data_IF_103649170833
#
_entry.id   IF_103649170833
#
_cell.length_a   1.000
_cell.length_b   1.000
_cell.length_c   1.000
_cell.angle_alpha   90.00
_cell.angle_beta   90.00
_cell.angle_gamma   90.00
#
_symmetry.space_group_name_H-M   'P 1'
#
loop_
_entity.id
_entity.type
_entity.pdbx_description
1 polymer ?
#
# COMPACT_ATOMS: atom_id res chain seq x y z
N UNK A 1 -1.06 -15.63 -6.00
CA UNK A 1 0.10 -15.34 -5.80
C UNK A 1 0.49 -14.17 -5.09
N UNK A 2 2.23 -14.37 -4.61
CA UNK A 2 2.72 -13.31 -4.15
C UNK A 2 2.43 -11.81 -4.57
N UNK A 3 3.59 -12.68 -5.94
CA UNK A 3 3.27 -11.03 -6.84
C UNK A 3 2.16 -10.46 -7.25
N UNK A 4 0.57 -11.31 -7.05
CA UNK A 4 -0.44 -10.24 -7.45
C UNK A 4 -0.71 -9.45 -5.93
N UNK A 5 0.12 -9.94 -5.02
CA UNK A 5 -0.57 -9.43 -3.73
C UNK A 5 0.12 -8.23 -3.39
N UNK A 6 1.25 -8.19 -3.92
CA UNK A 6 2.45 -7.20 -4.17
C UNK A 6 2.11 -5.78 -4.31
N UNK A 7 1.76 -5.95 -6.09
CA UNK A 7 0.95 -5.45 -6.80
C UNK A 7 -0.50 -5.14 -6.34
N UNK A 8 -1.16 -5.54 -5.59
CA UNK A 8 -2.21 -5.31 -5.22
C UNK A 8 -2.03 -4.45 -3.84
N UNK A 9 -1.38 -4.45 -3.43
CA UNK A 9 -1.12 -3.33 -2.45
C UNK A 9 -0.48 -2.15 -2.68
N UNK A 10 0.52 -2.06 -3.61
CA UNK A 10 1.20 -1.15 -4.60
C UNK A 10 -0.46 -0.27 -4.89
N UNK A 11 -0.77 -0.52 -5.79
CA UNK A 11 -2.13 -0.30 -6.56
C UNK A 11 -3.14 0.48 -4.91
N UNK A 12 -3.08 -0.11 -4.34
CA UNK A 12 -4.06 -0.11 -3.17
C UNK A 12 -3.35 1.46 -2.62
N UNK A 13 -2.23 1.44 -2.47
CA UNK A 13 -1.89 2.52 -1.87
C UNK A 13 -1.53 3.94 -3.06
N UNK A 14 -1.69 3.63 -4.20
CA UNK A 14 -1.53 4.33 -5.35
C UNK A 14 -3.07 5.13 -5.09
N UNK A 15 -4.31 4.16 -5.13
CA UNK A 15 -5.29 4.39 -4.94
C UNK A 15 -5.74 5.63 -4.27
N UNK A 16 -4.82 5.25 -3.00
CA UNK A 16 -5.09 5.67 -1.78
C UNK A 16 -4.96 7.08 -1.43
N UNK A 17 -3.62 7.35 -2.41
CA UNK A 17 -2.94 8.82 -2.22
C UNK A 17 -3.66 9.57 -3.60
N UNK A 18 -4.33 8.93 -4.72
CA UNK A 18 -4.96 9.88 -5.47
C UNK A 18 -6.65 10.04 -4.94
N UNK A 19 -6.84 9.36 -4.15
CA UNK A 19 -8.61 10.25 -3.58
C UNK A 19 -8.61 11.16 -2.53
N UNK A 20 -7.49 10.83 -1.64
CA UNK A 20 -6.95 11.77 -0.81
C UNK A 20 -6.59 13.87 -1.65
N UNK A 21 -6.54 13.34 -2.71
CA UNK A 21 -6.39 14.62 -3.04
C UNK A 21 -7.81 15.57 -4.02
N UNK A 22 -8.73 14.94 -3.66
CA UNK A 22 -10.15 14.92 -3.65
C UNK A 22 -10.97 15.20 -2.39
N UNK A 23 -10.43 14.70 -1.53
CA UNK A 23 -11.07 14.81 -0.04
C UNK A 23 -11.32 16.18 0.25
N UNK A 24 -10.22 16.82 0.20
CA UNK A 24 -10.33 18.23 0.35
C UNK A 24 -11.57 19.37 0.37
N UNK A 25 -11.91 19.02 -0.73
CA UNK A 25 -13.27 19.58 -1.75
C UNK A 25 -14.57 19.28 -1.05
N UNK A 26 -14.30 18.27 -0.32
CA UNK A 26 -15.86 17.62 0.02
C UNK A 26 -16.54 18.89 1.07
N UNK A 27 -17.89 19.19 0.91
CA UNK A 27 -18.24 20.60 1.58
C UNK A 27 -19.68 19.28 2.25
N UNK A 28 -19.66 19.70 3.97
CA UNK A 28 -21.01 18.97 4.10
C UNK A 28 -20.11 18.63 5.68
N UNK A 29 -20.73 17.22 6.55
CA UNK A 29 -20.40 17.11 7.96
C UNK A 29 -19.93 15.41 7.73
N UNK A 30 -19.19 15.14 8.73
CA UNK A 30 -18.63 13.61 8.74
C UNK A 30 -18.19 13.27 7.42
N UNK A 31 -18.89 12.21 6.69
CA UNK A 31 -17.48 11.41 5.57
C UNK A 31 -18.66 11.80 4.13
N UNK A 32 -19.28 13.09 4.39
CA UNK A 32 -20.04 13.82 3.38
C UNK A 32 -18.88 13.77 1.77
N UNK A 33 -19.28 13.51 1.01
CA UNK A 33 -18.23 13.41 -0.33
C UNK A 33 -17.12 13.11 -0.02
N UNK A 34 -16.52 12.31 0.98
CA UNK A 34 -15.07 11.36 1.25
C UNK A 34 -15.05 9.95 0.37
N UNK A 35 -14.29 10.18 -0.92
CA UNK A 35 -13.78 8.84 -1.12
C UNK A 35 -13.02 8.19 -0.23
N UNK A 36 -13.35 6.87 -0.01
CA UNK A 36 -12.36 6.39 1.08
C UNK A 36 -12.07 4.68 0.86
N UNK A 37 -10.74 4.47 0.66
CA UNK A 37 -10.13 3.06 0.33
C UNK A 37 -9.55 2.64 1.42
N UNK A 38 -8.79 1.82 1.68
CA UNK A 38 -8.25 0.64 2.86
C UNK A 38 -7.07 1.45 2.88
N UNK A 39 -6.82 1.60 4.41
CA UNK A 39 -5.10 2.55 4.67
C UNK A 39 -4.41 1.24 4.74
N UNK A 40 -3.18 1.03 3.92
CA UNK A 40 -2.01 -0.10 4.00
C UNK A 40 -1.11 0.00 5.32
N UNK A 41 -1.18 -0.55 5.61
CA UNK A 41 0.27 -0.27 6.89
C UNK A 41 1.68 -0.47 5.78
N UNK A 42 2.64 -1.02 7.35
CA UNK A 42 3.89 -1.12 6.58
C UNK A 42 3.94 -2.30 5.79
N UNK A 43 3.17 -3.67 6.13
CA UNK A 43 3.30 -5.09 5.75
C UNK A 43 2.32 -4.84 4.17
N UNK A 44 2.82 -6.07 3.32
CA UNK A 44 2.44 -6.49 2.41
C UNK A 44 0.89 -7.36 2.14
N UNK A 45 -0.04 -7.16 2.64
CA UNK A 45 -1.13 -8.03 2.53
C UNK A 45 -1.98 -8.48 1.59
N UNK A 46 -2.59 -9.91 2.04
CA UNK A 46 -3.49 -10.07 1.07
C UNK A 46 -4.84 -9.68 1.30
N UNK A 47 -5.36 -8.46 0.71
CA UNK A 47 -6.02 -7.27 1.05
C UNK A 47 -7.69 -7.82 -0.19
N UNK A 48 -8.72 -7.58 0.15
CA UNK A 48 -10.07 -7.65 -0.52
C UNK A 48 -10.22 -5.92 -1.06
N UNK A 49 -9.66 -5.42 -1.34
CA UNK A 49 -9.72 -3.94 -1.09
C UNK A 49 -8.90 -3.34 -2.69
N UNK A 50 -7.98 -4.53 -3.23
CA UNK A 50 -8.00 -4.47 -4.66
C UNK A 50 -7.52 -5.74 -5.01
N UNK A 51 -8.28 -6.09 -5.66
CA UNK A 51 -7.30 -7.64 -6.72
C UNK A 51 -7.26 -7.72 -7.83
N UNK A 52 -5.84 -8.14 -8.43
CA UNK A 52 -5.47 -7.99 -9.59
C UNK A 52 -5.50 -9.88 -9.96
N UNK A 53 -6.08 -9.50 -11.33
CA UNK A 53 -7.05 -10.71 -12.07
C UNK A 53 -5.58 -10.59 -13.57
N UNK A 54 -6.08 -11.80 -14.13
CA UNK A 54 -5.41 -11.79 -15.98
C UNK A 54 -6.37 -10.95 -16.67
N UNK A 55 -7.67 -10.51 -16.28
CA UNK A 55 -8.41 -9.30 -17.07
C UNK A 55 -8.66 -8.43 -16.45
N UNK A 56 -8.13 -8.34 -15.50
CA UNK A 56 -8.12 -6.91 -14.77
C UNK A 56 -7.85 -6.64 -13.58
N UNK A 57 -8.22 -5.44 -13.01
CA UNK A 57 -7.68 -4.90 -11.58
C UNK A 57 -8.99 -5.05 -10.86
N UNK A 58 -9.90 -5.24 -10.12
CA UNK A 58 -10.97 -4.68 -9.51
C UNK A 58 -10.71 -3.97 -8.49
N UNK A 59 -10.83 -2.67 -7.73
CA UNK A 59 -11.02 -1.98 -6.64
C UNK A 59 -12.38 -1.79 -6.04
N UNK A 60 -11.55 -2.22 -5.20
CA UNK A 60 -13.87 -1.34 -3.83
C UNK A 60 -13.08 0.06 -3.37
N UNK A 61 -13.81 0.82 -2.73
CA UNK A 61 -13.69 2.05 -2.01
C UNK A 61 -15.44 2.51 -1.52
N UNK A 62 -15.59 3.22 -0.61
CA UNK A 62 -16.36 3.45 -0.27
C UNK A 62 -16.67 5.21 -0.38
N UNK A 63 -17.57 5.76 -1.02
CA UNK A 63 -18.19 7.37 -1.12
C UNK A 63 -19.15 7.59 0.36
N UNK A 64 -18.73 8.38 0.86
CA UNK A 64 -19.69 8.84 1.29
C UNK A 64 -21.04 10.36 0.80
N UNK A 65 -21.94 9.92 0.86
CA UNK A 65 -22.61 10.55 -0.06
C UNK A 65 -23.02 12.12 0.23
N UNK A 66 -22.51 13.38 -0.65
CA UNK A 66 -22.89 14.25 -0.22
C UNK A 66 -24.17 14.91 -0.15
N UNK A 67 -24.47 15.74 1.46
CA UNK A 67 -25.78 16.10 1.76
C UNK A 67 -25.20 17.54 2.51
N UNK A 68 -26.75 18.23 2.09
CA UNK A 68 -26.63 19.53 3.07
C UNK A 68 -27.31 18.83 4.03
N UNK A 69 -27.40 18.59 5.10
CA UNK A 69 -28.64 18.23 5.86
C UNK A 69 -28.95 16.60 5.56
N UNK A 70 -30.21 16.74 5.51
CA UNK A 70 -30.94 15.27 5.27
C UNK A 70 -31.09 15.54 3.71
N UNK A 71 -30.88 16.03 2.28
CA UNK A 71 -31.00 16.13 1.56
C UNK A 71 -29.15 15.80 0.70
N UNK A 72 -29.17 14.60 -0.31
CA UNK A 72 -28.56 14.03 -0.74
C UNK A 72 -28.07 15.59 -1.53
N UNK A 73 -26.86 16.01 -2.14
CA UNK A 73 -26.41 17.22 -3.23
C UNK A 73 -26.00 15.90 -4.07
N UNK A 74 -26.48 15.94 -5.46
CA UNK A 74 -26.98 14.52 -6.56
C UNK A 74 -25.73 15.30 -7.43
N UNK A 75 -25.29 16.68 -7.65
CA UNK A 75 -24.59 17.70 -8.52
C UNK A 75 -22.92 17.28 -8.03
N UNK A 76 -23.05 17.17 -6.94
CA UNK A 76 -21.79 16.88 -6.03
C UNK A 76 -21.26 15.61 -6.05
N UNK A 77 -22.16 14.81 -6.01
CA UNK A 77 -22.65 13.18 -6.33
C UNK A 77 -21.95 13.15 -7.77
N UNK A 78 -22.41 13.33 -8.38
CA UNK A 78 -22.22 12.80 -9.88
C UNK A 78 -20.41 13.74 -10.52
N UNK A 79 -20.20 14.94 -9.77
CA UNK A 79 -18.82 14.93 -9.67
C UNK A 79 -17.70 14.07 -9.09
N UNK A 80 -18.30 13.36 -7.98
CA UNK A 80 -17.23 12.52 -7.57
C UNK A 80 -17.25 11.14 -8.05
N UNK A 81 -18.27 10.87 -8.91
CA UNK A 81 -18.63 9.64 -9.50
C UNK A 81 -18.10 9.66 -11.15
N UNK A 82 -18.49 10.85 -11.63
CA UNK A 82 -18.23 11.06 -13.00
C UNK A 82 -16.86 11.80 -13.62
N UNK A 83 -16.29 12.60 -12.68
CA UNK A 83 -15.17 13.23 -12.92
C UNK A 83 -14.11 13.29 -12.32
N UNK A 84 -14.08 13.09 -10.58
CA UNK A 84 -13.04 13.04 -10.11
C UNK A 84 -12.20 11.06 -10.08
N UNK A 85 -13.54 10.19 -9.87
CA UNK A 85 -13.22 8.74 -9.61
C UNK A 85 -12.74 8.55 -11.01
N UNK A 86 -13.03 8.53 -11.48
CA UNK A 86 -12.21 8.12 -13.39
C UNK A 86 -11.19 8.93 -13.74
N UNK A 87 -10.20 9.54 -12.81
CA UNK A 87 -9.57 10.17 -12.81
C UNK A 87 -8.40 10.00 -11.53
N UNK A 88 -8.88 9.25 -10.61
CA UNK A 88 -8.30 8.48 -9.70
C UNK A 88 -8.13 6.91 -10.22
N UNK A 89 -8.85 6.69 -11.12
CA UNK A 89 -8.69 5.31 -11.39
C UNK A 89 -7.51 5.15 -12.30
N UNK A 90 -7.85 6.14 -13.44
CA UNK A 90 -6.47 6.43 -14.06
C UNK A 90 -5.23 6.49 -13.80
N UNK A 91 -5.00 7.22 -12.95
CA UNK A 91 -3.49 7.34 -12.02
C UNK A 91 -3.25 6.53 -11.43
N UNK A 92 -3.82 5.51 -10.89
CA UNK A 92 -3.54 4.73 -9.90
C UNK A 92 -3.68 3.08 -10.85
N UNK A 93 -4.05 2.55 -11.27
CA UNK A 93 -4.36 1.72 -11.98
C UNK A 93 -3.85 1.68 -13.88
N UNK A 94 -4.02 2.23 -14.14
CA UNK A 94 -3.21 2.22 -15.65
C UNK A 94 -1.72 2.19 -15.71
N UNK A 95 -1.19 1.25 -16.60
CA UNK A 95 0.38 0.90 -16.06
C UNK A 95 1.05 2.59 -16.47
N UNK A 96 0.51 3.23 -18.24
CA UNK A 96 0.87 4.47 -18.24
C UNK A 96 1.14 5.55 -17.20
N UNK A 97 0.70 5.60 -15.85
CA UNK A 97 0.42 6.30 -15.62
C UNK A 97 1.23 5.88 -13.77
N UNK A 98 1.71 4.90 -13.71
CA UNK A 98 2.56 4.28 -12.66
C UNK A 98 3.93 4.47 -13.14
N UNK A 99 4.48 4.44 -11.73
CA UNK A 99 6.60 4.17 -11.91
C UNK A 99 6.52 2.67 -12.26
N UNK A 100 6.89 2.71 -13.36
CA UNK A 100 7.19 0.92 -13.58
C UNK A 100 8.48 0.52 -12.78
N UNK A 101 9.17 1.35 -12.31
CA UNK A 101 10.54 1.03 -11.27
C UNK A 101 10.25 0.67 -10.15
N UNK A 102 9.10 1.27 -9.79
CA UNK A 102 8.41 1.61 -8.23
C UNK A 102 8.05 0.28 -8.51
N UNK A 103 6.97 -0.51 -9.31
CA UNK A 103 6.31 -1.15 -9.50
C UNK A 103 6.90 -2.97 -9.52
N UNK A 104 8.20 -2.44 -10.33
CA UNK A 104 9.10 -4.06 -10.16
C UNK A 104 9.49 -4.16 -8.84
N UNK A 105 10.28 -2.35 -8.36
CA UNK A 105 11.15 -2.86 -6.87
C UNK A 105 10.28 -3.35 -5.71
N UNK A 106 8.83 -3.41 -5.96
CA UNK A 106 7.68 -3.33 -4.55
C UNK A 106 7.99 -5.17 -5.01
N UNK A 107 7.61 -5.43 -6.32
CA UNK A 107 7.60 -6.85 -6.36
C UNK A 107 8.68 -7.64 -6.10
N UNK A 108 9.80 -7.15 -6.63
CA UNK A 108 11.31 -8.06 -6.17
C UNK A 108 11.25 -8.02 -4.60
N UNK A 109 11.38 -6.98 -3.82
CA UNK A 109 11.07 -6.72 -3.00
C UNK A 109 10.73 -7.86 -1.67
N UNK A 110 8.89 -8.41 -2.58
CA UNK A 110 8.17 -9.29 -1.99
C UNK A 110 8.29 -10.51 -2.10
N UNK A 111 9.19 -10.65 -3.16
CA UNK A 111 9.91 -11.89 -3.34
C UNK A 111 10.88 -12.22 -2.87
N UNK A 112 11.92 -11.80 -2.39
CA UNK A 112 13.05 -11.39 -1.90
C UNK A 112 12.79 -11.95 -0.80
N UNK A 113 11.80 -11.30 0.22
CA UNK A 113 11.63 -11.45 1.79
C UNK A 113 10.70 -12.77 1.76
N UNK A 114 10.03 -13.16 0.86
CA UNK A 114 9.50 -14.89 0.53
C UNK A 114 10.60 -15.72 1.13
N UNK A 115 11.79 -15.71 -0.34
CA UNK A 115 12.52 -16.33 -0.05
C UNK A 115 13.00 -16.34 1.13
N UNK A 116 13.59 -15.35 1.46
CA UNK A 116 14.16 -15.55 2.87
C UNK A 116 13.74 -16.47 4.11
N UNK A 117 12.15 -15.87 4.36
CA UNK A 117 11.30 -16.90 5.01
C UNK A 117 11.78 -18.19 4.79
N UNK A 118 11.14 -18.50 3.42
CA UNK A 118 11.79 -19.88 3.25
C UNK A 118 12.99 -20.49 3.60
N UNK A 119 14.11 -20.01 3.77
CA UNK A 119 15.52 -20.32 3.99
C UNK A 119 15.66 -20.65 5.07
N UNK A 120 14.78 -20.00 6.49
CA UNK A 120 15.01 -20.05 7.56
C UNK A 120 15.05 -21.21 8.25
N UNK A 121 14.37 -22.22 8.00
CA UNK A 121 13.82 -23.91 9.02
C UNK A 121 15.42 -23.99 8.10
N UNK A 122 15.66 -24.04 6.81
CA UNK A 122 17.03 -25.11 6.09
C UNK A 122 18.08 -24.27 6.39
N UNK A 123 18.35 -23.27 6.74
CA UNK A 123 19.88 -22.67 7.56
C UNK A 123 19.61 -22.58 9.36
N UNK A 124 18.86 -23.47 9.95
CA UNK A 124 18.61 -23.77 11.29
C UNK A 124 18.57 -21.60 11.95
N UNK A 125 17.72 -20.99 11.02
CA UNK A 125 17.44 -19.74 11.57
C UNK A 125 16.31 -19.83 12.23
N UNK A 126 15.89 -18.92 13.14
CA UNK A 126 14.87 -18.52 13.76
C UNK A 126 14.38 -17.18 13.09
N UNK A 127 14.61 -16.76 12.81
CA UNK A 127 14.88 -14.90 12.22
C UNK A 127 16.04 -14.50 11.48
N UNK A 128 15.37 -13.43 10.40
CA UNK A 128 16.47 -13.04 10.11
C UNK A 128 16.46 -11.29 9.92
N UNK A 129 16.97 -10.22 10.23
CA UNK A 129 17.61 -8.99 10.56
C UNK A 129 18.54 -8.33 9.56
N UNK A 130 17.67 -7.48 8.46
CA UNK A 130 18.68 -6.96 7.88
C UNK A 130 19.70 -6.10 8.56
N UNK A 131 20.85 -5.55 7.96
CA UNK A 131 21.55 -4.68 8.30
C UNK A 131 21.02 -3.36 7.70
N UNK A 132 21.26 -1.95 8.34
CA UNK A 132 20.46 -0.63 8.29
C UNK A 132 19.18 -1.28 8.37
N UNK A 133 18.70 -1.96 9.26
CA UNK A 133 16.94 -1.74 9.10
C UNK A 133 16.72 -0.69 10.89
N UNK A 134 15.72 -0.38 10.49
CA UNK A 134 14.85 0.55 11.71
C UNK A 134 13.85 -0.40 12.03
N UNK A 135 14.65 -0.91 13.48
CA UNK A 135 13.81 -1.33 14.26
C UNK A 135 12.71 -1.00 15.45
N UNK A 136 13.12 0.46 15.91
CA UNK A 136 12.18 1.20 16.45
C UNK A 136 10.99 1.56 15.81
N UNK A 137 9.32 1.77 16.42
CA UNK A 137 8.86 2.37 15.99
C UNK A 137 8.25 3.57 16.32
N UNK A 138 7.86 4.38 16.14
CA UNK A 138 7.92 5.96 16.13
C UNK A 138 7.13 6.33 17.26
N UNK A 139 6.08 5.48 17.70
CA UNK A 139 5.65 5.27 18.56
C UNK A 139 4.49 3.91 18.93
N UNK A 140 3.74 3.89 20.18
CA UNK A 140 2.76 2.57 19.54
C UNK A 140 1.79 2.69 18.70
N UNK A 141 1.20 3.70 18.93
CA UNK A 141 0.05 3.25 17.68
C UNK A 141 0.38 3.69 16.39
N UNK A 142 2.09 4.14 15.86
CA UNK A 142 1.89 3.87 14.63
C UNK A 142 3.34 3.01 14.22
N UNK A 143 3.04 2.93 13.00
CA UNK A 143 3.99 1.32 12.33
C UNK A 143 4.94 1.75 11.54
N UNK A 144 5.36 3.37 11.81
CA UNK A 144 6.57 4.07 10.87
C UNK A 144 7.92 4.06 11.85
N UNK A 145 9.10 4.00 10.83
CA UNK A 145 10.09 3.79 11.74
C UNK A 145 10.16 5.17 12.50
N UNK A 146 10.82 4.84 13.66
CA UNK A 146 11.42 5.65 14.46
C UNK A 146 11.97 6.30 13.26
N UNK A 147 12.40 8.26 13.35
CA UNK A 147 13.32 9.17 13.08
C UNK A 147 14.20 9.16 13.84
N UNK A 148 15.78 8.94 13.05
CA UNK A 148 17.05 9.23 14.17
C UNK A 148 17.44 8.21 14.78
N UNK A 149 16.71 7.28 14.68
CA UNK A 149 17.22 5.92 15.87
C UNK A 149 18.37 4.53 15.16
N UNK A 150 18.75 4.29 16.42
CA UNK A 150 20.31 3.69 15.76
C UNK A 150 19.56 2.32 14.78
N UNK A 151 20.42 2.47 13.60
CA UNK A 151 20.30 1.08 12.09
C UNK A 151 20.75 -0.23 13.09
N UNK A 152 20.39 -1.18 12.72
CA UNK A 152 20.57 -2.30 13.01
C UNK A 152 21.33 -2.54 12.46
N UNK A 153 23.11 -3.44 13.01
CA UNK A 153 23.82 -4.09 12.17
C UNK A 153 24.19 -5.32 13.52
N UNK A 154 24.57 -6.35 12.16
CA UNK A 154 24.53 -7.81 12.48
C UNK A 154 25.73 -7.76 13.46
N UNK A 155 25.89 -8.47 14.42
CA UNK A 155 26.83 -9.24 15.57
C UNK A 155 27.72 -9.83 14.61
N UNK A 156 28.94 -9.79 14.55
CA UNK A 156 30.01 -10.62 13.83
C UNK A 156 29.55 -12.24 13.69
N UNK A 157 29.05 -12.45 15.20
CA UNK A 157 29.21 -13.73 15.51
C UNK A 157 27.57 -14.53 14.90
N UNK A 158 26.75 -13.72 14.80
CA UNK A 158 25.56 -13.94 13.81
C UNK A 158 25.39 -13.51 12.56
N UNK A 159 26.43 -13.00 12.01
CA UNK A 159 25.93 -12.49 10.58
C UNK A 159 26.06 -13.72 9.83
N UNK A 160 24.90 -13.66 9.07
CA UNK A 160 24.98 -14.26 7.70
C UNK A 160 24.40 -13.81 6.41
N UNK A 161 25.02 -14.58 5.57
CA UNK A 161 24.74 -13.92 3.88
C UNK A 161 24.07 -14.83 3.34
N UNK A 162 22.78 -14.41 2.29
CA UNK A 162 21.77 -14.63 1.62
C UNK A 162 21.75 -13.77 0.09
N UNK A 163 22.04 -15.05 -0.45
CA UNK A 163 22.05 -14.10 -1.77
C UNK A 163 20.73 -14.88 -2.77
N UNK A 164 20.46 -13.45 -2.69
CA UNK A 164 18.62 -13.44 -3.06
C UNK A 164 18.42 -13.45 -4.10
N UNK A 165 16.92 -13.66 -4.76
CA UNK A 165 16.68 -13.66 -6.47
C UNK A 165 16.79 -12.63 -7.40
N UNK A 166 16.71 -11.57 -6.22
CA UNK A 166 16.86 -10.15 -7.63
C UNK A 166 17.96 -9.08 -6.38
N UNK A 167 18.92 -9.82 -5.65
CA UNK A 167 19.62 -8.57 -4.79
C UNK A 167 20.56 -9.74 -4.58
#
# INVERSE_FOLDING_TARGET
SLTRNALADYLTRQFGIQVNHFTFKAKGSGKSGLISVTHCGQEVLCRTACEVKETGVTARFAVGFPANGRTINARELEKILFEYLPVCVEKAFFYRSLNARAVKEVIELAEDQAYIRGQLSERNLTAFVADHAVLPRESGISSRPMKDSVEFISPDSLRVSMDLPHR
#
